data_IF_997696097391
#
_entry.id   IF_997696097391
#
_cell.length_a   1.000
_cell.length_b   1.000
_cell.length_c   1.000
_cell.angle_alpha   90.00
_cell.angle_beta   90.00
_cell.angle_gamma   90.00
#
_symmetry.space_group_name_H-M   'P 1'
#
loop_
_entity.id
_entity.type
_entity.pdbx_description
1 polymer ?
#
# COMPACT_ATOMS: atom_id res chain seq x y z
N UNK A 1 35.59 20.08 -33.26
CA UNK A 1 35.85 18.54 -33.14
C UNK A 1 34.69 18.76 -32.14
N UNK A 2 33.79 17.54 -32.58
CA UNK A 2 32.85 16.90 -32.08
C UNK A 2 33.30 16.29 -30.89
N UNK A 3 32.61 16.17 -29.54
CA UNK A 3 32.87 14.56 -28.91
C UNK A 3 31.69 14.15 -28.21
N UNK A 4 31.27 12.47 -28.49
CA UNK A 4 30.21 12.38 -28.62
C UNK A 4 29.18 12.24 -27.35
N UNK A 5 27.75 12.28 -27.10
CA UNK A 5 27.02 11.70 -25.84
C UNK A 5 26.59 10.13 -25.81
N UNK A 6 27.63 9.15 -24.89
CA UNK A 6 27.41 8.01 -25.13
C UNK A 6 26.11 7.46 -24.04
N UNK A 7 25.01 7.32 -25.15
CA UNK A 7 23.98 6.68 -24.61
C UNK A 7 24.13 5.40 -23.61
N UNK A 8 23.18 5.47 -22.14
CA UNK A 8 23.81 4.73 -20.81
C UNK A 8 22.14 3.94 -21.01
N UNK A 9 21.87 3.47 -21.72
CA UNK A 9 20.57 2.65 -21.44
C UNK A 9 21.02 1.19 -21.07
N UNK A 10 20.60 1.20 -19.65
CA UNK A 10 20.32 -0.36 -18.99
C UNK A 10 18.97 -0.73 -19.10
N UNK A 11 19.38 -1.27 -20.43
CA UNK A 11 18.46 -2.55 -20.43
C UNK A 11 17.68 -3.49 -19.34
N UNK A 12 17.36 -3.75 -18.01
CA UNK A 12 16.95 -4.46 -17.18
C UNK A 12 16.33 -5.74 -18.06
N UNK A 13 16.67 -6.69 -18.49
CA UNK A 13 16.27 -8.49 -18.81
C UNK A 13 15.78 -8.86 -17.57
N UNK A 14 14.05 -9.34 -17.35
CA UNK A 14 14.08 -10.07 -16.72
C UNK A 14 14.09 -11.56 -18.07
N UNK A 15 14.28 -12.29 -17.23
CA UNK A 15 14.11 -13.63 -17.38
C UNK A 15 12.66 -14.15 -17.26
N UNK A 16 11.76 -15.13 -17.89
CA UNK A 16 10.85 -16.07 -17.27
C UNK A 16 11.23 -17.39 -17.01
N UNK A 17 10.61 -17.07 -15.40
CA UNK A 17 10.46 -19.09 -15.04
C UNK A 17 9.07 -19.27 -15.43
N UNK A 18 9.16 -20.66 -15.75
CA UNK A 18 7.87 -21.02 -15.82
C UNK A 18 6.68 -22.05 -14.55
N UNK A 19 6.46 -20.91 -13.62
CA UNK A 19 6.20 -21.28 -12.47
C UNK A 19 4.66 -19.76 -12.07
N UNK A 20 4.06 -20.31 -11.41
CA UNK A 20 2.60 -19.74 -10.76
C UNK A 20 3.14 -18.06 -10.51
N UNK A 21 2.61 -17.25 -11.17
CA UNK A 21 3.07 -15.62 -11.47
C UNK A 21 3.15 -14.77 -10.15
N UNK A 22 3.58 -15.41 -8.98
CA UNK A 22 3.76 -14.29 -7.94
C UNK A 22 4.54 -12.91 -8.19
N UNK A 23 3.62 -11.80 -8.32
CA UNK A 23 4.57 -10.84 -8.93
C UNK A 23 5.05 -9.75 -7.43
N UNK A 24 6.06 -10.04 -7.45
CA UNK A 24 6.99 -9.59 -6.34
C UNK A 24 7.35 -8.38 -6.64
N UNK A 25 7.43 -7.34 -6.15
CA UNK A 25 7.52 -5.49 -6.19
C UNK A 25 8.84 -5.97 -5.55
N UNK A 26 10.24 -5.83 -6.62
CA UNK A 26 11.50 -5.76 -6.31
C UNK A 26 12.02 -4.64 -6.17
N UNK A 27 12.55 -3.82 -5.04
CA UNK A 27 13.23 -2.39 -5.03
C UNK A 27 14.58 -2.85 -5.96
N UNK A 28 14.85 -1.98 -6.44
CA UNK A 28 16.52 -2.20 -6.88
C UNK A 28 17.30 -1.92 -6.17
N UNK A 29 18.41 -2.23 -6.19
CA UNK A 29 19.80 -2.02 -4.90
C UNK A 29 20.47 -0.94 -5.52
N UNK A 30 20.31 -0.05 -3.89
CA UNK A 30 21.22 1.49 -4.66
C UNK A 30 22.55 1.59 -4.23
N UNK A 31 23.09 1.74 -4.88
CA UNK A 31 23.87 2.47 -5.19
C UNK A 31 24.32 3.57 -4.44
N UNK A 32 24.96 4.01 -3.84
CA UNK A 32 25.21 5.34 -2.72
C UNK A 32 25.20 6.68 -3.14
N UNK A 33 24.32 7.91 -3.09
CA UNK A 33 25.36 8.78 -3.12
C UNK A 33 25.77 9.26 -2.05
N UNK A 34 27.18 9.55 -2.41
CA UNK A 34 27.96 10.24 -1.69
C UNK A 34 27.93 11.88 -1.18
N UNK A 35 28.13 12.09 -0.09
CA UNK A 35 28.08 13.20 0.89
C UNK A 35 28.94 14.63 -0.02
N UNK A 36 27.86 15.90 0.40
CA UNK A 36 29.29 16.97 0.49
C UNK A 36 28.53 17.63 2.17
N UNK A 37 29.56 17.82 3.04
CA UNK A 37 29.17 18.86 3.93
C UNK A 37 29.08 20.29 3.48
N UNK A 38 28.53 20.60 4.17
CA UNK A 38 28.88 22.83 4.47
C UNK A 38 27.31 23.23 4.49
N UNK A 39 27.11 24.15 5.36
CA UNK A 39 27.68 24.96 6.35
C UNK A 39 27.27 26.18 6.89
N UNK A 40 26.30 26.48 7.86
CA UNK A 40 26.05 28.19 8.21
C UNK A 40 24.86 28.93 7.93
N UNK A 41 23.98 29.00 8.86
CA UNK A 41 23.94 30.36 9.47
C UNK A 41 22.38 30.65 9.85
N UNK A 42 22.59 30.94 11.04
CA UNK A 42 21.28 31.60 11.86
C UNK A 42 21.18 32.56 11.22
N UNK A 43 19.71 33.23 11.27
CA UNK A 43 18.85 34.42 11.74
C UNK A 43 17.20 34.21 11.94
N UNK A 44 16.95 34.75 13.20
CA UNK A 44 16.12 34.61 13.77
C UNK A 44 15.62 36.49 12.54
N UNK A 45 14.29 36.18 12.91
CA UNK A 45 12.85 36.98 12.83
C UNK A 45 11.74 36.69 12.98
N UNK A 46 11.41 37.69 14.54
CA UNK A 46 10.44 37.87 14.93
C UNK A 46 9.19 38.71 14.32
N UNK A 47 8.19 38.44 13.79
CA UNK A 47 7.36 39.44 12.78
C UNK A 47 6.67 39.52 14.48
N UNK A 48 6.79 40.87 14.97
CA UNK A 48 5.64 41.72 16.26
C UNK A 48 4.24 42.20 15.57
N UNK A 49 3.38 42.05 16.39
CA UNK A 49 1.64 42.66 15.79
C UNK A 49 1.13 43.34 17.35
N UNK A 50 1.89 44.34 17.43
CA UNK A 50 0.69 45.39 18.38
C UNK A 50 0.29 44.64 19.79
N UNK A 51 0.39 45.76 20.87
CA UNK A 51 0.04 45.51 22.09
C UNK A 51 -1.42 46.80 21.98
N UNK A 52 -2.35 46.46 22.13
CA UNK A 52 -3.60 47.00 22.54
C UNK A 52 -4.03 46.77 23.65
N UNK A 53 -3.85 47.69 24.63
CA UNK A 53 -4.32 47.31 26.62
C UNK A 53 -5.55 47.30 26.57
N UNK A 54 -6.26 46.43 27.22
CA UNK A 54 -7.59 46.16 27.72
C UNK A 54 -7.12 45.18 28.90
N UNK A 55 -7.19 45.49 30.10
CA UNK A 55 -7.59 44.16 31.29
C UNK A 55 -8.48 43.81 31.14
N UNK A 56 -7.97 42.54 31.35
CA UNK A 56 -8.90 40.93 31.79
C UNK A 56 -8.23 40.01 31.78
N UNK A 57 -8.73 39.61 33.20
CA UNK A 57 -8.31 38.66 34.38
C UNK A 57 -7.99 37.33 33.44
N UNK A 58 -6.55 37.06 34.16
CA UNK A 58 -5.94 35.65 33.85
C UNK A 58 -6.35 34.65 34.50
N UNK A 59 -7.03 34.01 32.77
CA UNK A 59 -7.09 32.72 32.80
C UNK A 59 -6.14 31.62 32.51
N UNK A 60 -5.69 31.31 33.63
CA UNK A 60 -4.29 30.32 33.28
C UNK A 60 -4.85 28.84 32.18
N UNK A 61 -4.65 29.39 30.90
CA UNK A 61 -4.46 28.31 29.58
C UNK A 61 -3.15 27.36 30.26
N UNK A 62 -4.53 26.08 31.40
CA UNK A 62 -4.04 24.88 31.00
C UNK A 62 -4.02 23.95 30.01
N UNK A 63 -3.32 24.55 28.74
CA UNK A 63 -3.69 23.79 27.73
C UNK A 63 -2.74 22.19 27.57
N UNK A 64 -3.56 21.34 28.52
CA UNK A 64 -3.11 19.90 28.50
C UNK A 64 -3.52 19.48 26.79
N UNK A 65 -2.17 19.55 26.14
CA UNK A 65 -1.99 19.07 25.16
C UNK A 65 -2.79 17.56 25.10
N UNK A 66 -3.94 17.43 24.66
CA UNK A 66 -4.73 16.51 24.79
C UNK A 66 -3.63 15.01 23.45
N UNK A 67 -3.24 14.33 23.92
CA UNK A 67 -2.47 13.59 23.22
C UNK A 67 -4.04 12.64 22.41
N UNK A 68 -3.81 13.16 21.17
CA UNK A 68 -4.86 12.55 19.94
C UNK A 68 -4.57 10.85 20.57
N UNK A 69 -5.26 10.11 21.14
CA UNK A 69 -4.86 8.96 21.27
C UNK A 69 -6.12 8.61 20.01
N UNK A 70 -5.22 7.98 19.43
CA UNK A 70 -5.62 7.30 18.11
C UNK A 70 -6.21 6.18 18.46
N UNK A 71 -7.46 5.85 18.03
CA UNK A 71 -7.97 4.46 18.46
C UNK A 71 -7.37 3.30 17.25
N UNK A 72 -7.06 2.75 17.67
CA UNK A 72 -6.28 1.40 17.11
C UNK A 72 -7.42 0.38 16.60
N UNK A 73 -7.64 -0.26 15.66
CA UNK A 73 -8.66 -1.37 15.15
C UNK A 73 -8.28 -2.54 16.08
N UNK A 74 -7.10 -2.96 15.12
CA UNK A 74 -6.36 -4.60 15.30
C UNK A 74 -4.95 -4.28 16.34
N UNK A 75 -5.32 -3.30 17.24
CA UNK A 75 -3.63 -3.02 18.00
C UNK A 75 -3.95 -4.37 19.20
N UNK A 76 -5.19 -4.53 19.94
CA UNK A 76 -5.74 -5.51 20.58
C UNK A 76 -6.67 -7.32 20.55
N UNK A 77 -6.38 -7.03 18.69
CA UNK A 77 -6.58 -8.74 18.40
C UNK A 77 -5.35 -9.08 18.27
N UNK A 78 -5.52 -10.59 17.77
CA UNK A 78 -4.63 -11.62 17.69
C UNK A 78 -3.76 -11.70 16.42
N UNK A 79 -3.00 -11.11 16.11
CA UNK A 79 -2.30 -11.22 14.85
C UNK A 79 -1.11 -12.15 14.75
N UNK A 80 -1.87 -12.85 14.59
CA UNK A 80 -0.84 -14.82 14.21
C UNK A 80 -1.03 -15.18 12.85
N UNK A 81 -0.28 -16.05 11.82
CA UNK A 81 -0.59 -16.36 10.53
C UNK A 81 -1.25 -15.28 9.65
N UNK A 82 -2.64 -15.05 9.48
CA UNK A 82 -2.88 -14.83 8.50
C UNK A 82 -4.27 -13.62 9.51
N UNK A 83 -4.22 -12.29 9.01
CA UNK A 83 -5.59 -11.39 9.06
C UNK A 83 -6.37 -10.62 7.95
N UNK A 84 -6.96 -11.33 7.69
CA UNK A 84 -7.97 -10.62 6.45
C UNK A 84 -9.05 -9.44 7.08
N UNK A 85 -8.53 -8.45 6.11
CA UNK A 85 -8.96 -7.25 6.25
C UNK A 85 -10.66 -6.73 4.69
N UNK A 86 -10.11 -7.29 3.68
CA UNK A 86 -11.15 -7.18 2.88
C UNK A 86 -11.53 -8.84 2.51
N UNK A 87 -12.85 -8.97 2.66
CA UNK A 87 -13.17 -10.31 1.72
C UNK A 87 -14.58 -10.13 0.89
N UNK A 88 -14.71 -10.40 -0.06
CA UNK A 88 -15.58 -10.06 -1.05
C UNK A 88 -16.92 -10.99 -1.28
N UNK A 89 -16.83 -12.24 -0.66
CA UNK A 89 -17.89 -13.35 -0.08
C UNK A 89 -18.20 -12.89 1.17
N UNK A 90 -17.73 -11.93 2.27
CA UNK A 90 -18.44 -11.27 3.37
C UNK A 90 -19.55 -10.98 3.12
N UNK A 91 -20.40 -10.91 4.01
CA UNK A 91 -22.20 -10.53 3.73
C UNK A 91 -21.49 -8.74 3.92
N UNK A 92 -20.29 -8.08 4.56
CA UNK A 92 -20.50 -6.22 4.74
C UNK A 92 -18.80 -6.42 4.40
N UNK A 93 -18.50 -6.92 3.00
CA UNK A 93 -17.26 -6.26 2.59
C UNK A 93 -16.35 -5.10 2.91
N UNK A 94 -17.09 -4.21 3.27
CA UNK A 94 -16.87 -2.90 3.30
C UNK A 94 -16.91 -2.01 4.90
N UNK A 95 -17.46 -3.43 5.60
CA UNK A 95 -17.65 -2.74 6.46
C UNK A 95 -16.18 -1.72 7.48
N UNK A 96 -15.61 -2.04 7.51
CA UNK A 96 -14.54 -1.19 7.88
C UNK A 96 -13.57 -0.17 6.96
N UNK A 97 -14.44 -0.05 5.69
CA UNK A 97 -13.83 0.16 4.99
C UNK A 97 -14.89 1.90 4.27
N UNK A 98 -14.13 3.06 3.80
CA UNK A 98 -15.02 3.81 3.43
C UNK A 98 -14.58 3.76 2.01
N UNK A 99 -15.36 3.83 0.85
CA UNK A 99 -15.58 4.38 -0.54
C UNK A 99 -15.68 5.81 -0.80
N UNK A 100 -14.87 6.11 -1.08
CA UNK A 100 -14.98 7.66 -2.07
C UNK A 100 -15.18 7.09 -3.62
N UNK A 101 -16.67 7.87 -4.27
CA UNK A 101 -16.70 7.43 -5.57
C UNK A 101 -17.28 8.97 -6.72
N UNK A 102 -16.04 9.35 -7.41
CA UNK A 102 -16.32 10.16 -8.20
C UNK A 102 -16.29 9.47 -9.84
N UNK A 103 -17.36 10.05 -10.67
CA UNK A 103 -17.60 8.95 -12.21
C UNK A 103 -16.59 8.12 -12.05
N UNK A 104 -17.34 7.13 -11.26
CA UNK A 104 -17.18 5.83 -11.12
C UNK A 104 -18.04 5.16 -10.46
N UNK A 105 -17.58 3.47 -9.98
CA UNK A 105 -19.08 2.78 -8.80
C UNK A 105 -17.85 1.78 -8.31
N UNK A 106 -18.35 1.54 -7.26
CA UNK A 106 -17.95 0.20 -6.23
C UNK A 106 -19.38 -0.17 -6.60
N UNK A 107 -19.33 -1.86 -7.09
CA UNK A 107 -19.91 -3.15 -7.24
C UNK A 107 -19.91 -4.13 -6.62
N UNK A 108 -20.12 -5.26 -5.95
CA UNK A 108 -19.94 -6.38 -6.03
C UNK A 108 -20.33 -7.27 -7.40
N UNK A 109 -19.71 -8.03 -8.11
CA UNK A 109 -19.79 -8.88 -9.22
C UNK A 109 -19.64 -10.12 -9.65
N UNK A 110 -19.90 -10.81 -10.41
CA UNK A 110 -19.63 -12.21 -9.98
C UNK A 110 -18.89 -12.31 -11.03
N UNK A 111 -17.67 -13.04 -10.93
CA UNK A 111 -16.34 -12.93 -12.12
C UNK A 111 -16.73 -14.18 -12.87
N UNK A 112 -16.50 -13.95 -14.14
CA UNK A 112 -15.82 -14.97 -14.74
C UNK A 112 -15.03 -16.41 -14.78
N UNK A 113 -14.15 -15.59 -14.52
CA UNK A 113 -12.92 -16.12 -14.53
C UNK A 113 -12.74 -17.02 -13.73
N UNK A 114 -13.48 -17.08 -12.20
CA UNK A 114 -13.38 -17.72 -10.72
C UNK A 114 -14.87 -17.75 -10.17
N UNK A 115 -15.99 -17.83 -11.26
CA UNK A 115 -17.12 -17.97 -11.21
C UNK A 115 -17.77 -17.84 -9.74
N UNK A 116 -17.23 -16.62 -8.60
CA UNK A 116 -17.19 -16.11 -7.39
C UNK A 116 -17.04 -14.44 -7.83
N UNK A 117 -17.93 -14.40 -6.36
CA UNK A 117 -18.33 -12.80 -5.88
C UNK A 117 -17.63 -11.94 -5.81
N UNK A 118 -16.85 -10.87 -5.97
CA UNK A 118 -15.78 -9.80 -6.36
C UNK A 118 -16.21 -8.87 -5.84
N UNK A 119 -15.67 -7.82 -5.60
CA UNK A 119 -15.44 -6.22 -5.52
C UNK A 119 -14.79 -5.45 -6.59
N UNK A 120 -15.47 -4.97 -7.85
CA UNK A 120 -14.78 -3.91 -8.68
C UNK A 120 -15.37 -2.39 -8.14
N UNK A 121 -13.90 -2.00 -8.43
CA UNK A 121 -14.25 -0.84 -8.67
C UNK A 121 -13.36 0.09 -9.24
N UNK A 122 -14.23 0.83 -10.11
CA UNK A 122 -13.86 1.22 -12.00
C UNK A 122 -14.44 2.93 -11.85
N UNK A 123 -13.43 3.32 -11.97
CA UNK A 123 -13.29 4.79 -12.58
C UNK A 123 -12.75 5.65 -14.17
N UNK A 124 -12.67 6.46 -14.68
CA UNK A 124 -12.13 7.43 -16.02
C UNK A 124 -11.09 7.62 -15.05
N UNK A 125 -10.76 8.14 -13.67
CA UNK A 125 -9.90 8.94 -13.45
C UNK A 125 -9.73 7.67 -12.13
N UNK A 126 -8.40 8.04 -12.06
CA UNK A 126 -7.79 6.70 -11.31
C UNK A 126 -7.74 7.11 -9.63
N UNK A 127 -7.27 8.82 -9.59
CA UNK A 127 -7.40 9.34 -8.57
C UNK A 127 -8.96 10.09 -7.82
N UNK A 128 -9.96 9.47 -8.48
CA UNK A 128 -11.10 9.92 -7.91
C UNK A 128 -11.78 9.10 -7.55
N UNK A 129 -11.45 7.95 -7.49
CA UNK A 129 -12.26 7.03 -7.06
C UNK A 129 -11.62 5.40 -6.31
N UNK A 130 -11.74 5.37 -4.82
CA UNK A 130 -11.04 4.49 -4.02
C UNK A 130 -11.96 4.23 -2.92
N UNK A 131 -11.00 3.16 -2.23
CA UNK A 131 -11.33 2.42 -1.08
C UNK A 131 -10.34 3.04 0.03
N UNK A 132 -10.64 3.22 1.07
CA UNK A 132 -9.69 3.49 2.56
C UNK A 132 -10.26 3.05 3.80
N UNK A 133 -9.11 1.99 3.97
CA UNK A 133 -9.19 1.73 5.60
C UNK A 133 -8.41 2.05 6.09
N UNK A 134 -8.61 2.25 7.74
CA UNK A 134 -9.80 2.43 8.17
C UNK A 134 -10.71 3.67 7.70
N UNK A 135 -12.05 3.53 7.70
CA UNK A 135 -13.50 4.16 7.22
C UNK A 135 -13.35 5.37 8.36
N UNK A 136 -12.78 6.20 9.06
CA UNK A 136 -12.44 6.65 9.80
C UNK A 136 -10.85 7.50 9.51
N UNK A 137 -11.00 8.69 9.79
CA UNK A 137 -9.76 9.51 9.30
C UNK A 137 -8.91 9.30 10.56
N UNK A 138 -9.46 9.41 12.05
CA UNK A 138 -9.05 9.66 12.60
C UNK A 138 -8.40 8.08 13.18
N UNK A 139 -8.72 6.98 13.22
CA UNK A 139 -8.76 5.69 13.65
C UNK A 139 -7.23 5.29 12.99
N UNK A 140 -6.91 4.35 13.22
CA UNK A 140 -5.67 3.58 12.78
C UNK A 140 -5.72 1.78 12.69
N UNK A 141 -4.93 1.35 11.51
CA UNK A 141 -5.34 -0.36 11.70
C UNK A 141 -3.98 -0.92 13.02
N UNK A 142 -3.41 -0.93 13.08
CA UNK A 142 -2.31 -1.36 13.98
C UNK A 142 -1.96 -2.52 13.79
N UNK A 143 -1.89 -2.58 12.40
CA UNK A 143 -0.99 -4.25 12.22
C UNK A 143 -0.06 -4.45 12.09
N UNK A 144 0.72 -5.30 12.60
CA UNK A 144 1.86 -5.61 13.15
C UNK A 144 2.59 -6.57 11.82
N UNK A 145 1.94 -7.38 11.28
CA UNK A 145 2.01 -8.21 10.23
C UNK A 145 3.03 -7.70 8.88
N UNK A 146 4.42 -8.59 8.66
CA UNK A 146 5.15 -7.44 7.38
C UNK A 146 4.68 -7.96 6.24
N UNK A 147 4.02 -8.44 6.19
CA UNK A 147 3.35 -9.30 4.26
C UNK A 147 2.21 -8.70 3.63
N UNK A 148 1.86 -8.13 3.38
CA UNK A 148 0.40 -7.62 2.82
C UNK A 148 0.04 -7.99 1.65
N UNK A 149 -0.61 -8.96 1.48
CA UNK A 149 -1.07 -9.94 0.03
C UNK A 149 -2.67 -9.41 -0.30
N UNK A 150 -2.51 -8.80 -1.69
CA UNK A 150 -3.85 -8.57 -2.57
C UNK A 150 -3.88 -9.50 -3.29
N UNK A 151 -5.11 -10.17 -3.55
CA UNK A 151 -5.50 -11.24 -4.43
C UNK A 151 -6.20 -9.96 -5.22
N UNK A 152 -5.79 -9.71 -6.65
CA UNK A 152 -6.54 -8.23 -7.69
C UNK A 152 -6.25 -9.12 -8.83
N UNK A 153 -7.88 -8.56 -9.88
CA UNK A 153 -7.43 -8.79 -11.32
C UNK A 153 -6.77 -7.63 -11.76
N UNK A 154 -6.25 -7.93 -12.74
CA UNK A 154 -5.57 -6.55 -14.00
C UNK A 154 -6.69 -6.45 -14.88
N UNK A 155 -7.41 -5.27 -14.87
CA UNK A 155 -8.36 -4.95 -16.34
C UNK A 155 -7.40 -4.61 -17.08
N UNK A 156 -6.02 -4.41 -17.18
CA UNK A 156 -5.37 -3.64 -18.57
C UNK A 156 -5.82 -2.51 -18.18
N UNK A 157 -6.24 -1.31 -17.30
CA UNK A 157 -6.32 -0.03 -17.02
C UNK A 157 -5.22 0.09 -15.78
N UNK A 158 -5.37 1.65 -15.92
CA UNK A 158 -4.27 2.10 -14.89
C UNK A 158 -4.85 1.96 -13.72
N UNK A 159 -4.04 1.60 -12.45
CA UNK A 159 -3.99 1.02 -11.17
C UNK A 159 -3.28 1.26 -10.34
N UNK A 160 -3.32 2.08 -8.98
CA UNK A 160 -2.75 2.00 -8.03
C UNK A 160 -3.04 1.52 -6.80
N UNK A 161 -2.27 1.23 -5.62
CA UNK A 161 -2.63 1.04 -3.87
C UNK A 161 -2.23 2.39 -3.14
N UNK A 162 -1.83 2.51 -2.04
CA UNK A 162 -1.03 3.06 -1.41
C UNK A 162 -1.35 2.05 0.15
N UNK A 163 -0.15 2.43 1.03
CA UNK A 163 -0.22 1.79 2.32
C UNK A 163 0.76 2.79 2.82
N UNK A 164 -0.24 2.81 4.31
CA UNK A 164 0.68 3.81 4.95
C UNK A 164 1.20 3.21 6.14
N UNK A 165 2.52 3.28 6.30
CA UNK A 165 3.27 2.58 7.61
C UNK A 165 3.75 3.17 8.50
N UNK A 166 4.28 3.08 10.32
CA UNK A 166 5.16 3.75 10.96
C UNK A 166 6.15 3.39 11.09
N UNK A 167 7.25 4.19 10.99
CA UNK A 167 8.79 3.03 11.18
C UNK A 167 9.33 3.81 13.03
N UNK A 168 10.15 2.68 13.38
CA UNK A 168 10.85 2.70 14.35
C UNK A 168 11.15 4.54 15.39
N UNK A 169 11.01 5.29 14.00
CA UNK A 169 12.02 6.62 14.18
C UNK A 169 10.02 7.53 14.65
N UNK A 170 9.47 6.79 14.74
CA UNK A 170 7.76 7.33 14.69
C UNK A 170 7.55 8.22 13.28
N UNK A 171 7.95 7.89 12.77
CA UNK A 171 8.04 8.98 11.26
C UNK A 171 6.45 8.12 10.24
N UNK A 172 5.43 8.38 9.62
CA UNK A 172 4.41 8.09 8.99
C UNK A 172 4.79 8.11 7.91
N UNK A 173 5.30 7.35 6.72
CA UNK A 173 5.70 6.75 5.66
C UNK A 173 4.61 6.22 4.88
N UNK A 174 4.78 6.33 3.49
CA UNK A 174 3.63 6.25 2.95
C UNK A 174 4.47 5.55 1.17
N UNK A 175 4.38 4.14 1.21
CA UNK A 175 4.31 3.75 -0.25
C UNK A 175 3.23 3.37 -0.93
N UNK A 176 3.54 3.85 -2.38
CA UNK A 176 2.51 4.08 -2.97
C UNK A 176 3.18 3.11 -4.38
N UNK A 177 2.25 2.01 -4.56
CA UNK A 177 2.53 1.02 -5.81
C UNK A 177 1.46 1.36 -6.87
N UNK A 178 1.93 1.45 -8.28
CA UNK A 178 1.11 1.71 -9.45
C UNK A 178 1.73 1.23 -11.03
N UNK A 179 0.98 0.75 -11.70
CA UNK A 179 1.56 0.09 -12.92
C UNK A 179 1.56 1.19 -13.87
N UNK A 180 1.81 2.39 -13.76
CA UNK A 180 1.52 3.43 -14.85
C UNK A 180 3.05 4.49 -14.36
N UNK A 181 3.80 3.91 -13.47
CA UNK A 181 5.44 4.47 -13.03
C UNK A 181 6.26 3.42 -13.54
N UNK A 182 7.01 4.03 -13.73
CA UNK A 182 8.14 3.45 -15.02
C UNK A 182 9.41 2.92 -13.81
N UNK A 183 9.36 4.14 -12.71
CA UNK A 183 11.02 3.92 -11.95
C UNK A 183 10.81 4.05 -10.29
N UNK A 184 10.62 3.35 -9.44
CA UNK A 184 10.98 4.01 -7.87
C UNK A 184 11.75 5.32 -8.24
N UNK A 185 10.67 5.48 -6.71
CA UNK A 185 11.15 7.00 -6.26
C UNK A 185 11.26 6.93 -4.69
N UNK A 186 11.94 7.40 -4.27
CA UNK A 186 12.18 7.72 -2.68
C UNK A 186 12.75 9.31 -2.12
N UNK A 187 10.80 9.61 -1.65
CA UNK A 187 11.06 11.05 -0.96
C UNK A 187 11.28 10.97 0.56
N UNK A 188 11.22 11.73 1.34
CA UNK A 188 11.11 11.16 2.91
C UNK A 188 10.06 10.84 3.36
N UNK A 189 8.83 11.33 2.78
CA UNK A 189 7.49 10.57 3.21
C UNK A 189 6.52 9.87 2.27
N UNK A 190 7.16 9.31 0.70
CA UNK A 190 7.11 8.79 -0.12
C UNK A 190 7.73 7.76 -0.66
N UNK A 191 7.24 7.13 -0.68
CA UNK A 191 8.20 5.59 -2.02
C UNK A 191 7.05 5.46 -2.79
N UNK A 192 7.27 6.15 -4.20
CA UNK A 192 6.52 5.81 -5.21
C UNK A 192 7.26 4.49 -5.77
N UNK A 193 6.69 3.26 -6.40
CA UNK A 193 7.47 2.00 -6.79
C UNK A 193 6.24 1.55 -7.92
N UNK A 194 7.10 1.46 -9.12
CA UNK A 194 6.05 0.56 -10.27
C UNK A 194 5.79 -0.79 -9.90
N UNK A 195 4.82 -1.27 -10.62
CA UNK A 195 3.95 -2.71 -10.19
C UNK A 195 4.10 -3.02 -11.51
N UNK A 196 4.08 -4.54 -11.94
CA UNK A 196 3.44 -4.96 -13.23
C UNK A 196 2.59 -6.18 -12.67
N UNK A 197 1.87 -6.26 -13.81
CA UNK A 197 0.58 -7.22 -13.44
C UNK A 197 0.58 -7.71 -14.77
N UNK A 198 0.43 -9.47 -14.38
CA UNK A 198 0.27 -10.53 -15.98
C UNK A 198 -1.17 -10.13 -16.05
N UNK A 199 -1.85 -10.83 -17.22
CA UNK A 199 -3.31 -10.80 -17.43
C UNK A 199 -3.66 -11.34 -16.26
N UNK A 200 -5.09 -11.32 -16.28
CA UNK A 200 -6.03 -11.75 -15.57
C UNK A 200 -5.88 -11.88 -13.74
N UNK A 201 -5.84 -12.94 -13.14
CA UNK A 201 -5.67 -12.98 -11.77
C UNK A 201 -4.39 -12.82 -10.83
N UNK A 202 -3.82 -12.12 -10.16
CA UNK A 202 -2.50 -11.67 -9.87
C UNK A 202 -2.54 -11.74 -7.88
N UNK A 203 -1.89 -12.26 -7.53
CA UNK A 203 -1.79 -11.88 -6.13
C UNK A 203 -0.37 -11.51 -6.09
N UNK A 204 -0.53 -10.20 -5.21
CA UNK A 204 0.33 -9.13 -5.23
C UNK A 204 0.87 -9.45 -3.75
N UNK A 205 2.49 -9.49 -3.70
CA UNK A 205 2.99 -9.64 -2.47
C UNK A 205 3.86 -8.87 -1.97
N UNK A 206 3.33 -8.23 -0.73
CA UNK A 206 4.14 -7.03 -0.54
C UNK A 206 4.81 -6.98 0.91
N UNK A 207 6.19 -6.95 0.96
CA UNK A 207 7.32 -7.12 2.34
C UNK A 207 7.37 -5.37 2.59
N UNK A 208 6.55 -5.37 3.72
CA UNK A 208 6.60 -4.15 4.30
C UNK A 208 7.75 -3.59 4.97
N UNK A 209 8.10 -4.44 5.92
CA UNK A 209 9.52 -4.65 6.67
C UNK A 209 10.58 -4.00 5.75
N UNK A 210 10.99 -5.03 4.64
CA UNK A 210 12.00 -5.13 3.46
C UNK A 210 11.63 -3.72 2.84
N UNK A 211 10.71 -3.17 2.67
CA UNK A 211 10.63 -2.06 1.99
C UNK A 211 10.93 -0.76 2.98
N UNK A 212 10.46 -0.44 4.05
CA UNK A 212 10.34 -0.08 5.07
C UNK A 212 11.98 0.50 4.93
N UNK A 213 13.14 -1.02 5.59
CA UNK A 213 14.56 -0.84 5.48
C UNK A 213 15.00 -0.77 4.50
N UNK A 214 14.72 -0.92 3.20
CA UNK A 214 15.60 -0.50 2.00
C UNK A 214 15.51 0.71 1.52
N UNK A 215 14.46 1.54 2.07
CA UNK A 215 13.96 2.79 1.35
C UNK A 215 14.58 3.63 2.26
N UNK A 216 14.33 3.77 3.72
CA UNK A 216 14.59 4.37 4.84
C UNK A 216 15.80 4.17 6.06
N UNK A 217 16.12 2.78 5.62
CA UNK A 217 17.25 2.59 6.66
C UNK A 217 16.77 2.35 7.86
N UNK A 218 15.16 2.25 8.02
CA UNK A 218 14.30 2.01 9.25
C UNK A 218 13.76 1.01 9.59
N UNK A 219 13.25 0.39 10.50
CA UNK A 219 12.27 -1.11 10.93
C UNK A 219 10.88 -0.46 10.94
N UNK A 220 10.27 -1.59 10.17
CA UNK A 220 8.58 -1.55 10.82
C UNK A 220 8.63 -1.63 11.39
N UNK A 221 7.00 -1.04 12.03
CA UNK A 221 6.44 -1.28 13.31
C UNK A 221 5.05 -1.61 12.59
N UNK A 222 4.44 -1.01 12.26
CA UNK A 222 3.09 -1.74 12.12
C UNK A 222 2.25 -0.71 10.70
N UNK A 223 1.12 -1.18 10.11
CA UNK A 223 0.45 -0.80 9.10
C UNK A 223 -0.39 0.55 9.44
N UNK A 224 -0.73 1.48 9.33
CA UNK A 224 -1.69 2.47 9.93
C UNK A 224 -2.71 2.90 9.02
N UNK A 225 -3.02 2.84 7.62
CA UNK A 225 -3.65 3.27 6.59
C UNK A 225 -3.20 2.26 5.49
N UNK A 226 -4.86 1.86 4.62
CA UNK A 226 -4.60 1.18 3.49
C UNK A 226 -5.51 2.20 2.64
N UNK A 227 -5.20 1.84 1.26
CA UNK A 227 -5.55 2.60 -0.02
C UNK A 227 -6.21 2.16 -0.91
N UNK A 228 -6.82 1.26 -2.32
CA UNK A 228 -7.34 0.92 -3.02
C UNK A 228 -7.66 1.67 -3.72
N UNK A 229 -7.19 2.16 -5.16
CA UNK A 229 -8.09 3.07 -6.44
C UNK A 229 -8.66 2.34 -7.49
N UNK A 230 -9.12 3.00 -8.35
CA UNK A 230 -10.24 2.03 -9.18
C UNK A 230 -9.38 1.70 -10.48
N UNK A 231 -9.80 0.94 -10.99
CA UNK A 231 -9.71 -0.16 -11.89
C UNK A 231 -8.71 -1.50 -11.70
N UNK A 232 -9.82 -2.49 -11.13
CA UNK A 232 -9.27 -3.29 -9.98
C UNK A 232 -10.57 -4.12 -9.93
N UNK A 233 -10.19 -5.38 -10.17
CA UNK A 233 -11.40 -6.41 -8.75
C UNK A 233 -10.64 -6.81 -7.99
N UNK A 234 -11.20 -6.92 -6.95
CA UNK A 234 -10.40 -7.46 -5.39
C UNK A 234 -11.36 -8.34 -5.08
N UNK A 235 -10.75 -9.54 -4.36
CA UNK A 235 -11.19 -10.66 -3.91
C UNK A 235 -10.76 -10.71 -2.20
N UNK A 236 -9.32 -10.24 -2.45
CA UNK A 236 -9.53 -10.63 -1.10
C UNK A 236 -8.03 -9.57 -0.57
N UNK A 237 -7.63 -8.90 0.70
CA UNK A 237 -6.87 -8.47 1.35
C UNK A 237 -6.47 -8.69 2.43
N UNK A 238 -5.43 -9.15 2.47
CA UNK A 238 -5.03 -9.49 4.07
C UNK A 238 -3.24 -9.70 4.41
N UNK A 239 -2.91 -10.13 5.68
CA UNK A 239 -1.76 -9.07 6.15
C UNK A 239 -1.32 -11.10 6.22
N UNK A 240 -0.31 -11.21 6.42
CA UNK A 240 0.59 -12.84 7.35
C UNK A 240 1.89 -12.30 7.93
N UNK A 241 2.09 -12.87 8.64
CA UNK A 241 3.49 -13.49 9.44
C UNK A 241 4.76 -13.38 8.48
N UNK A 242 4.31 -14.59 7.17
CA UNK A 242 5.33 -15.08 6.34
C UNK A 242 4.72 -15.15 5.27
N UNK A 243 5.44 -15.34 4.27
CA UNK A 243 5.10 -15.41 2.28
C UNK A 243 4.71 -17.23 3.03
N UNK A 244 3.16 -17.53 2.37
CA UNK A 244 2.87 -19.08 2.62
C UNK A 244 3.15 -19.37 1.12
N UNK A 245 3.19 -20.73 0.86
CA UNK A 245 2.94 -21.44 -0.13
C UNK A 245 1.79 -21.00 -0.77
N UNK A 246 1.53 -21.97 -1.68
CA UNK A 246 -0.11 -22.13 -2.40
C UNK A 246 -0.23 -23.82 -1.48
N UNK A 247 0.44 -24.52 -0.75
CA UNK A 247 0.30 -26.06 -0.23
C UNK A 247 -0.29 -25.52 0.86
N UNK A 248 0.07 -24.32 1.63
CA UNK A 248 0.64 -24.20 3.12
C UNK A 248 -1.27 -23.38 3.46
N UNK A 249 -1.22 -22.31 2.45
CA UNK A 249 -2.31 -21.59 2.18
C UNK A 249 -3.43 -22.63 2.96
N UNK A 250 -4.58 -22.01 3.72
CA UNK A 250 -5.68 -22.96 3.62
C UNK A 250 -6.78 -22.90 2.48
N UNK A 251 -7.49 -23.33 2.20
CA UNK A 251 -8.48 -23.41 0.39
C UNK A 251 -9.13 -22.18 0.81
N UNK A 252 -9.14 -21.20 1.51
CA UNK A 252 -10.31 -20.14 1.57
C UNK A 252 -9.33 -19.07 1.05
N UNK A 253 -7.90 -19.19 1.32
CA UNK A 253 -7.01 -18.42 0.82
C UNK A 253 -6.40 -18.23 -0.76
N UNK A 254 -6.70 -19.63 -0.93
CA UNK A 254 -6.46 -20.07 -2.46
C UNK A 254 -7.19 -19.48 -3.47
N UNK A 255 -6.54 -19.19 -4.18
CA UNK A 255 -7.09 -19.02 -6.00
C UNK A 255 -7.38 -19.75 -6.80
N UNK A 256 -8.76 -20.53 -6.93
CA UNK A 256 -9.08 -21.88 -7.64
C UNK A 256 -9.43 -20.98 -8.78
N UNK A 257 -8.40 -21.65 -9.84
CA UNK A 257 -9.37 -21.16 -11.45
C UNK A 257 -9.81 -22.43 -12.13
N UNK A 258 -11.58 -22.18 -11.92
CA UNK A 258 -11.72 -23.33 -13.12
C UNK A 258 -11.36 -24.40 -13.53
N UNK A 259 -10.42 -23.76 -14.55
CA UNK A 259 -9.72 -24.60 -15.77
C UNK A 259 -8.21 -24.72 -15.75
N UNK A 260 -7.44 -24.84 -14.23
CA UNK A 260 -6.84 -25.14 -14.06
C UNK A 260 -6.66 -26.67 -13.60
N UNK A 261 -7.79 -26.92 -12.78
CA UNK A 261 -8.11 -28.52 -12.01
C UNK A 261 -8.30 -29.53 -13.01
N UNK A 262 -9.04 -28.92 -14.64
CA UNK A 262 -8.86 -30.46 -15.73
C UNK A 262 -7.46 -30.70 -16.04
N UNK A 263 -6.79 -30.00 -15.93
CA UNK A 263 -4.96 -30.04 -16.43
C UNK A 263 -4.64 -31.40 -15.46
N UNK A 264 -4.89 -30.93 -13.91
CA UNK A 264 -4.67 -31.99 -12.84
C UNK A 264 -4.83 -33.04 -13.08
N UNK A 265 -6.33 -33.34 -13.17
CA UNK A 265 -7.22 -34.51 -13.15
C UNK A 265 -7.42 -35.46 -14.40
N UNK A 266 -6.19 -35.01 -15.55
CA UNK A 266 -6.20 -35.55 -16.87
C UNK A 266 -5.00 -36.00 -17.20
N UNK A 267 -3.89 -35.97 -16.34
CA UNK A 267 -2.31 -35.93 -16.36
C UNK A 267 -1.71 -37.28 -15.56
N UNK A 268 -3.16 -37.59 -15.11
CA UNK A 268 -2.75 -39.28 -13.83
C UNK A 268 -3.70 -40.19 -14.26
#
# INVERSE_FOLDING_TARGET
>A
MFWPLSDCSLKSRARVGVGLGSVGIVLPSSGQPTDPCEGIFITTEAAACGFHHSQGEAQGCTGIARAVVWSNMFRNTFQSGFLSILYSLGSKPLEIWQGEVRNGHIKRITDPDIASSVLEIQSANVSTTYISCPADQAKTLGIKLPFLILIVKNLKKYFTFEVQVLDDKNVRRRFRASNYQSATRVKPFICTMPMRLDEGWNQIQFNLAEFTRRAYGTNYIETLRMQIHANCRIRRVYFSDRLYTEEELPTEFKLFLPGKQQQQLAGS
#
